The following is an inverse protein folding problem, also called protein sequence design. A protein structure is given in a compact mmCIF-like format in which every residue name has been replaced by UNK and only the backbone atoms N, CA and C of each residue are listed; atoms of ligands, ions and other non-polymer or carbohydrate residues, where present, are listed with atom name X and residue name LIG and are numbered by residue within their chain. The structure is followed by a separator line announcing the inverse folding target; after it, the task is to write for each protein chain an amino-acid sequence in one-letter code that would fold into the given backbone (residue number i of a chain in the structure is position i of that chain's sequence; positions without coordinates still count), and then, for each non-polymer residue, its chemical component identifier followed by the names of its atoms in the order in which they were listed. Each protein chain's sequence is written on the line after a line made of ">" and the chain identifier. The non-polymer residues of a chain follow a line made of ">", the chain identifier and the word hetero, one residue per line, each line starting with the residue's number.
data_IF_434597930802
#
_entry.id   IF_434597930802
#
_cell.length_a   1.000
_cell.length_b   1.000
_cell.length_c   1.000
_cell.angle_alpha   90.00
_cell.angle_beta   90.00
_cell.angle_gamma   90.00
#
_symmetry.space_group_name_H-M   'P 1'
#
loop_
_entity.id
_entity.type
_entity.pdbx_description
1 polymer ?
#
# COMPACT_ATOMS: atom_id res chain seq x y z
N UNK A 1 6.10 1.76 23.58
CA UNK A 1 5.12 0.64 24.04
C UNK A 1 4.08 1.07 25.03
N UNK A 2 2.90 0.46 25.66
CA UNK A 2 2.04 0.94 26.86
C UNK A 2 2.94 0.20 27.77
N UNK A 3 2.86 0.96 29.15
CA UNK A 3 3.23 0.36 30.77
C UNK A 3 2.58 -1.11 30.75
N UNK A 4 3.46 -1.89 31.77
CA UNK A 4 2.72 -2.81 32.33
C UNK A 4 1.11 -2.70 33.04
N UNK A 5 1.20 -1.75 34.00
CA UNK A 5 -0.26 -1.58 34.62
C UNK A 5 -1.83 -1.34 33.22
N UNK A 6 -1.52 -0.26 32.21
CA UNK A 6 -2.01 -0.60 31.56
C UNK A 6 -2.50 -1.55 30.74
N UNK A 7 -1.18 -2.29 29.97
CA UNK A 7 -1.44 -3.78 29.26
C UNK A 7 -2.00 -4.56 30.82
N UNK A 8 -1.98 -4.96 32.15
CA UNK A 8 -3.20 -5.30 32.45
C UNK A 8 -4.66 -4.71 32.84
N UNK A 9 -4.40 -3.73 32.57
CA UNK A 9 -5.68 -3.52 32.73
C UNK A 9 -6.90 -3.56 31.36
N UNK A 10 -5.74 -3.12 30.24
CA UNK A 10 -6.73 -3.47 28.51
C UNK A 10 -6.61 -5.13 28.82
N UNK A 11 -5.61 -6.26 28.86
CA UNK A 11 -5.86 -7.51 29.25
C UNK A 11 -7.33 -7.90 29.81
N UNK A 12 -7.38 -7.61 30.87
CA UNK A 12 -8.76 -7.57 31.88
C UNK A 12 -10.48 -6.87 30.94
N UNK A 13 -10.31 -6.11 30.37
CA UNK A 13 -11.18 -5.92 29.48
C UNK A 13 -11.77 -6.51 28.50
N UNK A 14 -10.79 -7.00 27.70
CA UNK A 14 -11.22 -7.81 26.49
C UNK A 14 -11.96 -9.42 27.31
N UNK A 15 -12.92 -9.67 26.32
CA UNK A 15 -13.91 -10.48 26.18
C UNK A 15 -13.34 -11.66 24.88
N UNK A 16 -12.54 -12.79 25.42
CA UNK A 16 -13.12 -13.84 24.67
C UNK A 16 -13.78 -14.19 23.64
N UNK A 17 -14.16 -14.21 22.39
CA UNK A 17 -15.33 -14.97 21.61
C UNK A 17 -14.43 -15.93 20.62
N UNK A 18 -15.24 -17.35 20.51
CA UNK A 18 -14.80 -17.79 19.70
C UNK A 18 -15.72 -18.46 17.92
N UNK A 19 -15.51 -18.23 17.51
CA UNK A 19 -16.83 -17.50 15.79
C UNK A 19 -16.10 -19.10 14.64
N UNK A 20 -17.01 -19.50 14.21
CA UNK A 20 -16.89 -20.27 13.39
C UNK A 20 -17.28 -19.82 11.45
N UNK A 21 -16.63 -20.41 10.71
CA UNK A 21 -16.35 -20.12 9.59
C UNK A 21 -17.96 -19.55 8.94
N UNK A 22 -17.94 -18.31 8.34
CA UNK A 22 -19.31 -18.08 7.45
C UNK A 22 -19.84 -17.42 8.97
N UNK A 23 -19.92 -17.41 10.28
CA UNK A 23 -20.30 -16.22 11.26
C UNK A 23 -20.00 -15.04 10.92
N UNK A 24 -20.91 -13.77 10.97
CA UNK A 24 -20.53 -12.71 11.40
C UNK A 24 -20.24 -12.19 12.50
N UNK A 25 -18.96 -11.51 12.32
CA UNK A 25 -18.34 -10.58 13.32
C UNK A 25 -18.92 -9.18 13.56
N UNK A 26 -19.12 -8.46 12.15
CA UNK A 26 -20.09 -7.07 12.35
C UNK A 26 -20.91 -7.03 10.64
N UNK A 27 -21.93 -5.71 10.80
CA UNK A 27 -22.75 -5.75 9.76
C UNK A 27 -22.73 -4.55 9.30
N UNK A 28 -22.50 -3.90 8.08
CA UNK A 28 -22.45 -2.45 7.61
C UNK A 28 -23.58 -1.94 7.92
N UNK A 29 -23.56 -0.68 8.14
CA UNK A 29 -24.43 0.23 9.23
C UNK A 29 -25.21 0.01 10.05
N UNK A 30 -24.44 -0.57 11.16
CA UNK A 30 -25.05 -0.83 12.15
C UNK A 30 -23.99 -0.30 13.26
N UNK A 31 -24.67 0.22 14.39
CA UNK A 31 -23.93 0.61 15.50
C UNK A 31 -22.71 0.47 15.73
N UNK A 32 -21.36 0.91 15.95
CA UNK A 32 -20.21 0.63 16.30
C UNK A 32 -19.98 0.44 17.88
N UNK A 33 -20.61 -0.75 18.45
CA UNK A 33 -20.27 -0.57 20.26
C UNK A 33 -18.81 -1.02 20.52
N UNK A 34 -18.35 -1.60 19.98
CA UNK A 34 -17.51 -2.92 20.38
C UNK A 34 -15.84 -2.40 19.03
N UNK A 35 -14.83 -3.15 19.43
CA UNK A 35 -13.38 -3.28 18.37
C UNK A 35 -13.44 -4.46 18.95
N UNK A 36 -12.67 -5.60 17.53
CA UNK A 36 -12.07 -7.03 17.80
C UNK A 36 -10.45 -6.98 17.69
N UNK A 37 -10.04 -7.73 18.57
CA UNK A 37 -8.46 -8.09 17.95
C UNK A 37 -8.45 -9.63 17.84
N UNK A 38 -7.67 -9.96 16.83
CA UNK A 38 -8.27 -11.00 16.02
C UNK A 38 -6.97 -11.90 17.02
N UNK A 39 -7.08 -12.75 17.74
CA UNK A 39 -6.39 -13.55 18.64
C UNK A 39 -5.68 -14.79 17.65
N UNK A 40 -6.61 -15.49 17.01
CA UNK A 40 -6.27 -16.62 16.12
C UNK A 40 -7.15 -16.51 14.90
N UNK A 41 -7.12 -17.37 13.36
CA UNK A 41 -7.74 -17.32 12.88
C UNK A 41 -7.45 -15.93 11.95
N UNK A 42 -9.23 -16.21 10.84
CA UNK A 42 -8.67 -15.38 9.53
C UNK A 42 -10.49 -14.83 9.15
N UNK A 43 -10.58 -13.60 9.40
CA UNK A 43 -12.10 -12.49 8.87
C UNK A 43 -11.38 -12.08 7.46
N UNK A 44 -12.85 -11.89 6.75
CA UNK A 44 -13.33 -10.80 5.56
C UNK A 44 -14.11 -10.00 5.85
N UNK A 45 -13.41 -8.71 5.35
CA UNK A 45 -14.29 -7.38 5.28
C UNK A 45 -14.64 -7.38 3.96
N UNK A 46 -16.03 -6.95 3.93
CA UNK A 46 -16.80 -6.69 2.50
C UNK A 46 -17.81 -5.35 2.80
N UNK A 47 -17.65 -4.81 1.57
CA UNK A 47 -18.93 -3.42 1.56
C UNK A 47 -20.11 -3.97 0.54
N UNK A 48 -20.92 -3.69 0.83
CA UNK A 48 -22.49 -3.67 0.24
C UNK A 48 -22.20 -2.05 -0.40
N UNK A 49 -22.37 -1.98 -1.75
CA UNK A 49 -22.65 -0.27 -2.41
C UNK A 49 -23.84 0.00 -2.50
N UNK A 50 -24.03 1.25 -2.99
CA UNK A 50 -25.52 1.89 -3.87
C UNK A 50 -26.20 1.03 -4.32
N UNK A 51 -25.50 0.10 -5.42
CA UNK A 51 -26.51 -0.33 -6.04
C UNK A 51 -27.00 -1.91 -5.86
N UNK A 52 -26.28 -2.55 -4.63
CA UNK A 52 -26.20 -3.69 -3.99
C UNK A 52 -25.49 -4.42 -4.61
N UNK A 53 -24.03 -4.32 -5.39
CA UNK A 53 -23.17 -4.84 -5.51
C UNK A 53 -22.25 -4.84 -3.73
N UNK A 54 -21.51 -6.40 -3.91
CA UNK A 54 -20.82 -6.41 -2.51
C UNK A 54 -19.31 -6.56 -3.16
N UNK A 55 -18.21 -5.99 -2.47
CA UNK A 55 -16.78 -5.70 -3.02
C UNK A 55 -16.02 -6.35 -1.37
N UNK A 56 -15.23 -7.04 -1.90
CA UNK A 56 -14.34 -7.58 -0.67
C UNK A 56 -13.41 -6.41 -0.30
N UNK A 57 -13.36 -5.72 0.92
CA UNK A 57 -12.03 -4.83 1.40
C UNK A 57 -11.12 -5.18 1.70
N UNK A 58 -11.09 -6.66 2.19
CA UNK A 58 -9.47 -7.06 2.32
C UNK A 58 -9.69 -8.61 3.42
N UNK A 59 -8.83 -9.37 3.88
CA UNK A 59 -8.78 -10.10 5.17
C UNK A 59 -7.78 -9.76 6.39
N UNK A 60 -8.69 -10.26 7.15
CA UNK A 60 -8.12 -9.30 8.66
C UNK A 60 -7.34 -10.64 9.03
N UNK A 61 -6.27 -10.81 9.50
CA UNK A 61 -5.57 -11.82 9.91
C UNK A 61 -5.30 -11.43 11.53
N UNK A 62 -4.57 -12.36 12.22
CA UNK A 62 -4.16 -12.57 13.84
C UNK A 62 -2.79 -11.01 14.30
N UNK A 63 -3.38 -11.06 14.86
CA UNK A 63 -2.55 -9.43 15.60
C UNK A 63 -3.33 -8.25 15.09
N UNK A 64 -4.34 -8.44 14.01
CA UNK A 64 -4.87 -7.46 13.45
C UNK A 64 -6.35 -7.06 14.86
N UNK A 65 -6.70 -5.69 14.13
CA UNK A 65 -7.99 -4.98 14.99
C UNK A 65 -8.75 -4.36 13.97
N UNK A 66 -10.10 -5.09 13.96
CA UNK A 66 -11.16 -4.59 13.46
C UNK A 66 -12.59 -3.93 14.18
N UNK A 67 -12.83 -2.85 13.37
CA UNK A 67 -14.42 -2.24 14.15
C UNK A 67 -13.95 -1.01 15.46
N UNK A 68 -12.47 -0.49 15.25
CA UNK A 68 -12.20 0.41 15.85
C UNK A 68 -12.52 1.81 15.29
N UNK A 69 -12.83 2.12 13.98
CA UNK A 69 -13.37 3.23 13.77
C UNK A 69 -14.42 3.39 14.19
N UNK A 70 -15.81 2.48 14.09
CA UNK A 70 -17.24 2.91 14.93
C UNK A 70 -16.71 3.41 16.45
N UNK A 71 -16.09 2.71 16.70
CA UNK A 71 -15.30 3.14 18.42
C UNK A 71 -15.04 4.22 18.65
N UNK A 72 -14.13 4.65 17.74
CA UNK A 72 -13.23 6.38 17.94
C UNK A 72 -14.21 7.46 17.21
N UNK A 73 -15.26 7.12 16.42
CA UNK A 73 -15.73 8.09 15.13
C UNK A 73 -17.17 8.46 16.08
N UNK A 74 -17.73 7.51 16.36
CA UNK A 74 -19.59 7.19 16.67
C UNK A 74 -20.29 6.85 15.49
N UNK A 75 -19.16 6.66 14.54
CA UNK A 75 -20.06 6.56 13.17
C UNK A 75 -20.16 4.76 13.01
N UNK A 76 -21.62 4.91 11.89
CA UNK A 76 -22.18 3.09 12.28
C UNK A 76 -20.92 2.26 11.40
N UNK A 77 -20.85 1.31 11.50
CA UNK A 77 -19.94 0.31 10.67
C UNK A 77 -19.64 0.41 9.32
N UNK A 78 -18.30 0.27 8.75
CA UNK A 78 -18.26 0.75 7.15
C UNK A 78 -18.26 -0.35 6.61
N UNK A 79 -18.35 -1.53 6.95
CA UNK A 79 -18.06 -2.96 6.50
C UNK A 79 -18.97 -4.04 6.96
N UNK A 80 -19.19 -5.08 6.41
CA UNK A 80 -19.28 -6.42 7.34
C UNK A 80 -18.30 -7.03 7.22
N UNK A 81 -18.04 -7.65 8.64
CA UNK A 81 -16.85 -8.51 8.60
C UNK A 81 -17.36 -10.09 9.12
N UNK A 82 -17.21 -10.75 8.06
CA UNK A 82 -17.37 -12.60 8.50
C UNK A 82 -16.26 -13.13 8.81
N UNK A 83 -16.26 -14.76 8.80
CA UNK A 83 -14.93 -15.41 9.63
C UNK A 83 -14.88 -16.35 8.25
N UNK A 84 -13.59 -16.40 7.85
CA UNK A 84 -13.10 -17.15 6.91
C UNK A 84 -12.75 -18.84 7.38
N UNK A 85 -11.93 -18.43 8.32
CA UNK A 85 -11.30 -19.61 8.98
C UNK A 85 -11.33 -19.18 10.53
N UNK A 86 -12.18 -20.50 11.23
CA UNK A 86 -12.39 -20.50 12.99
C UNK A 86 -11.58 -19.42 13.37
N UNK A 87 -11.97 -18.66 14.08
CA UNK A 87 -11.38 -17.43 14.67
C UNK A 87 -11.67 -17.18 16.06
N UNK A 88 -10.43 -17.12 17.15
CA UNK A 88 -10.51 -16.55 18.24
C UNK A 88 -10.18 -14.96 18.16
N UNK A 89 -11.69 -14.36 19.17
CA UNK A 89 -11.36 -12.69 18.85
C UNK A 89 -11.52 -12.44 20.32
N UNK A 90 -10.90 -11.48 20.39
CA UNK A 90 -10.90 -10.29 21.84
C UNK A 90 -11.91 -9.47 21.97
N UNK A 91 -12.49 -9.27 22.40
CA UNK A 91 -14.33 -7.63 22.05
C UNK A 91 -13.59 -6.95 23.11
N UNK A 92 -13.77 -5.80 23.10
CA UNK A 92 -13.28 -4.72 23.64
C UNK A 92 -14.54 -4.04 23.32
N UNK A 93 -15.53 -3.84 24.69
CA UNK A 93 -16.60 -2.62 24.28
C UNK A 93 -16.18 -1.24 24.14
N UNK A 94 -16.81 -0.29 23.66
CA UNK A 94 -16.69 1.27 23.68
C UNK A 94 -16.78 1.50 24.93
N UNK A 95 -17.75 1.46 26.04
CA UNK A 95 -17.67 1.48 27.13
C UNK A 95 -16.29 1.21 27.98
N UNK A 96 -15.97 0.34 28.30
CA UNK A 96 -14.48 -0.30 28.56
C UNK A 96 -13.30 0.16 28.19
N UNK A 97 -13.54 0.34 26.38
CA UNK A 97 -12.27 1.65 25.87
C UNK A 97 -12.21 2.85 26.60
N UNK A 98 -13.50 3.55 26.21
CA UNK A 98 -13.73 5.04 27.22
C UNK A 98 -13.14 5.03 28.28
N UNK A 99 -13.65 3.83 29.16
CA UNK A 99 -13.02 3.66 30.98
C UNK A 99 -11.50 3.41 30.72
N UNK A 100 -10.98 2.78 29.73
CA UNK A 100 -9.65 3.11 29.63
C UNK A 100 -8.95 4.12 29.54
N UNK A 101 -9.55 4.96 28.34
CA UNK A 101 -8.92 6.16 28.09
C UNK A 101 -8.93 7.23 29.46
N UNK A 102 -10.08 6.80 30.08
CA UNK A 102 -10.02 7.75 31.16
C UNK A 102 -9.36 7.59 32.46
N UNK A 103 -8.68 6.61 32.90
CA UNK A 103 -7.63 5.92 33.90
C UNK A 103 -6.52 5.66 33.31
N UNK A 104 -6.22 5.58 31.50
CA UNK A 104 -4.68 5.66 31.38
C UNK A 104 -4.45 6.51 30.51
N UNK A 105 -4.88 7.92 30.16
CA UNK A 105 -4.90 8.60 29.07
C UNK A 105 -3.43 9.09 28.11
N UNK A 106 -2.55 8.44 28.89
CA UNK A 106 -1.52 9.02 27.72
C UNK A 106 -1.00 7.61 26.82
N UNK A 107 -1.07 6.42 27.54
CA UNK A 107 -1.43 5.07 27.07
C UNK A 107 -2.21 4.67 25.37
N UNK A 108 -3.42 4.73 26.27
CA UNK A 108 -4.57 5.00 25.24
C UNK A 108 -4.59 6.18 24.07
N UNK A 109 -4.09 7.10 24.46
CA UNK A 109 -4.04 7.92 23.16
C UNK A 109 -2.83 8.00 22.13
N UNK A 110 -2.06 7.10 22.43
CA UNK A 110 -1.03 6.39 21.62
C UNK A 110 -1.62 4.84 21.12
N UNK A 111 -2.33 4.47 21.86
CA UNK A 111 -3.29 3.27 20.46
C UNK A 111 -4.27 3.69 19.97
N UNK A 112 -4.82 5.00 20.25
CA UNK A 112 -5.68 5.73 19.74
C UNK A 112 -5.16 6.50 18.55
N UNK A 113 -4.06 7.01 18.67
CA UNK A 113 -3.13 7.55 17.24
C UNK A 113 -2.56 6.57 16.55
N UNK A 114 -2.25 5.26 17.24
CA UNK A 114 -2.14 4.22 16.16
C UNK A 114 -3.33 3.72 15.24
N UNK A 115 -4.12 3.59 16.16
CA UNK A 115 -5.83 3.62 15.19
C UNK A 115 -6.56 4.66 14.36
N UNK A 116 -5.99 5.92 15.17
CA UNK A 116 -6.43 6.83 14.19
C UNK A 116 -5.81 7.10 13.08
N UNK A 117 -4.25 7.27 12.96
CA UNK A 117 -3.45 7.02 12.25
C UNK A 117 -4.04 6.39 11.13
N UNK A 118 -4.67 5.07 11.05
CA UNK A 118 -5.05 3.75 10.14
C UNK A 118 -6.28 4.65 9.73
N UNK A 119 -6.93 5.33 10.49
CA UNK A 119 -8.42 5.97 9.48
C UNK A 119 -7.66 7.29 8.55
N UNK A 120 -6.84 8.25 9.04
CA UNK A 120 -6.17 9.24 7.85
C UNK A 120 -5.74 8.88 7.24
N UNK A 121 -4.89 7.38 7.30
CA UNK A 121 -4.41 6.61 6.28
C UNK A 121 -5.88 5.64 5.69
N UNK A 122 -6.86 6.20 6.33
CA UNK A 122 -8.45 4.99 6.00
C UNK A 122 -8.46 5.11 4.31
N UNK A 123 -7.84 5.39 3.61
CA UNK A 123 -8.13 4.79 2.24
C UNK A 123 -6.62 4.21 1.82
N UNK A 124 -6.05 3.59 2.56
CA UNK A 124 -4.96 2.59 1.95
C UNK A 124 -5.56 0.99 2.63
N UNK A 125 -6.55 0.81 1.54
CA UNK A 125 -6.88 -0.72 1.38
C UNK A 125 -5.87 -1.74 1.81
N UNK A 126 -6.37 -2.34 3.14
CA UNK A 126 -5.09 -3.55 2.90
C UNK A 126 -5.76 -5.11 2.06
N UNK A 127 -5.58 -4.67 0.45
CA UNK A 127 -5.35 -5.79 -0.38
C UNK A 127 -4.40 -6.71 -0.07
N UNK A 128 -4.33 -8.25 0.29
CA UNK A 128 -3.72 -9.02 -0.29
C UNK A 128 -4.29 -9.67 -1.31
N UNK A 129 -3.09 -9.21 -2.42
CA UNK A 129 -3.16 -9.56 -3.82
C UNK A 129 -2.47 -11.93 -3.58
N UNK A 130 -4.12 -11.89 -3.93
CA UNK A 130 -3.32 -13.69 -4.04
C UNK A 130 -2.32 -13.88 -4.89
N UNK A 131 -0.90 -13.03 -4.98
CA UNK A 131 -0.02 -13.09 -5.67
C UNK A 131 1.09 -14.37 -5.11
N UNK A 132 1.19 -15.77 -5.60
CA UNK A 132 1.70 -16.48 -5.11
C UNK A 132 3.30 -16.08 -5.54
N UNK A 133 3.59 -15.05 -5.54
CA UNK A 133 5.41 -14.61 -6.18
C UNK A 133 5.57 -13.36 -4.83
N UNK A 134 4.87 -13.67 -3.79
CA UNK A 134 5.64 -12.10 -2.81
C UNK A 134 7.03 -12.67 -2.16
N UNK A 135 6.90 -14.26 -1.94
CA UNK A 135 8.34 -14.60 -1.47
C UNK A 135 9.64 -14.44 -2.71
N UNK A 136 8.80 -14.76 -3.77
CA UNK A 136 9.71 -14.67 -5.23
C UNK A 136 9.87 -13.53 -5.32
N UNK A 137 8.89 -12.61 -5.29
CA UNK A 137 9.86 -11.03 -5.31
C UNK A 137 10.55 -10.64 -4.20
N UNK A 138 10.36 -11.02 -2.80
CA UNK A 138 11.41 -10.42 -1.22
C UNK A 138 12.62 -10.84 -1.61
N UNK A 139 12.74 -12.21 -2.13
CA UNK A 139 14.02 -12.92 -2.47
C UNK A 139 15.14 -11.67 -3.11
N UNK A 140 14.32 -11.45 -4.07
CA UNK A 140 15.19 -10.23 -4.91
C UNK A 140 15.06 -8.44 -4.27
N UNK A 141 14.93 -8.45 -3.15
CA UNK A 141 14.99 -7.36 -2.66
C UNK A 141 15.89 -7.56 -1.65
N UNK A 142 17.33 -6.95 -1.35
CA UNK A 142 18.58 -7.04 -1.09
C UNK A 142 18.43 -7.31 0.38
N UNK A 143 17.69 -6.67 1.39
CA UNK A 143 17.58 -7.25 2.51
C UNK A 143 16.86 -8.54 2.72
N UNK A 144 16.16 -9.25 2.26
CA UNK A 144 15.75 -10.12 2.12
C UNK A 144 15.81 -11.39 1.23
N UNK A 145 17.20 -10.98 0.59
CA UNK A 145 17.36 -12.19 -0.57
C UNK A 145 18.60 -13.23 0.24
N UNK A 146 19.06 -12.90 1.57
CA UNK A 146 19.70 -13.60 2.78
C UNK A 146 19.20 -14.40 3.60
N UNK A 147 17.87 -14.04 3.73
CA UNK A 147 17.11 -14.48 4.84
C UNK A 147 17.06 -15.96 4.44
N UNK A 148 17.07 -17.06 5.22
CA UNK A 148 16.65 -18.52 5.28
C UNK A 148 14.95 -18.75 4.92
N UNK A 149 15.05 -19.72 3.40
CA UNK A 149 13.83 -19.58 3.12
C UNK A 149 12.78 -19.72 4.85
N UNK A 150 12.69 -20.57 5.41
CA UNK A 150 11.46 -21.03 6.47
C UNK A 150 11.65 -19.58 7.37
N UNK A 151 12.11 -18.81 7.32
CA UNK A 151 12.36 -17.47 8.14
C UNK A 151 11.34 -16.59 7.35
N UNK A 152 11.62 -16.47 6.05
CA UNK A 152 11.00 -15.90 4.72
C UNK A 152 9.26 -16.12 4.95
N UNK A 153 9.26 -17.61 5.28
CA UNK A 153 8.12 -17.88 5.26
C UNK A 153 7.05 -17.67 6.64
N UNK A 154 7.92 -17.62 7.46
CA UNK A 154 7.21 -16.96 9.17
C UNK A 154 7.08 -15.75 9.08
N UNK A 155 7.72 -14.95 8.53
CA UNK A 155 7.62 -13.84 8.16
C UNK A 155 6.54 -13.02 7.29
N UNK A 156 6.16 -13.91 6.33
CA UNK A 156 4.95 -13.71 5.34
C UNK A 156 3.67 -13.27 5.95
N UNK A 157 3.35 -14.13 6.87
CA UNK A 157 1.75 -13.87 7.48
C UNK A 157 1.54 -12.58 8.21
N UNK A 158 3.08 -11.59 8.45
CA UNK A 158 3.12 -10.77 9.25
C UNK A 158 3.25 -9.54 8.15
N UNK A 159 3.32 -9.28 6.98
CA UNK A 159 3.68 -8.94 6.19
C UNK A 159 2.14 -8.39 5.77
N UNK A 160 1.96 -6.62 5.85
CA UNK A 160 0.79 -5.82 5.74
C UNK A 160 1.02 -5.71 4.41
N UNK A 161 0.06 -5.90 3.10
CA UNK A 161 -0.22 -5.24 2.01
C UNK A 161 -0.78 -3.64 2.27
N UNK A 162 -0.20 -2.98 1.51
CA UNK A 162 -0.79 -1.15 1.59
C UNK A 162 -0.65 -0.83 0.12
N UNK A 163 -2.06 -0.82 -0.18
CA UNK A 163 -1.78 0.66 -1.10
C UNK A 163 -2.19 1.83 -1.18
N UNK A 164 -1.49 2.46 -2.27
CA UNK A 164 -0.91 3.70 -1.89
C UNK A 164 -1.03 4.79 -2.74
N UNK A 165 -2.54 5.52 -2.82
CA UNK A 165 -2.68 6.49 -4.24
C UNK A 165 -1.97 7.29 -4.44
N UNK A 166 -1.56 7.73 -6.03
CA UNK A 166 -0.80 8.77 -6.30
C UNK A 166 -1.36 10.34 -5.45
N UNK A 167 -0.33 10.73 -4.84
CA UNK A 167 -0.64 12.26 -3.99
C UNK A 167 -0.11 12.19 -2.46
N UNK A 168 -0.90 10.65 -2.32
CA UNK A 168 -0.90 10.11 -1.00
C UNK A 168 0.07 10.31 0.18
N UNK A 169 0.34 10.74 0.83
CA UNK A 169 1.35 10.41 2.15
C UNK A 169 1.51 8.97 2.86
N UNK A 170 2.45 8.49 2.37
CA UNK A 170 2.88 7.24 3.54
C UNK A 170 3.22 7.46 4.86
N UNK A 171 4.28 8.36 5.18
CA UNK A 171 4.61 8.94 6.59
C UNK A 171 5.18 10.74 6.63
N UNK A 172 5.14 11.15 7.58
CA UNK A 172 5.77 12.66 7.65
C UNK A 172 7.04 12.98 8.52
N UNK A 173 7.74 13.68 8.05
CA UNK A 173 9.10 14.01 8.60
C UNK A 173 8.92 14.26 10.16
N UNK A 174 9.10 13.44 11.47
CA UNK A 174 9.01 13.69 12.53
C UNK A 174 8.40 13.05 13.13
N UNK A 175 7.46 11.98 12.66
CA UNK A 175 6.74 10.92 13.11
C UNK A 175 7.01 9.92 14.22
N UNK A 176 6.80 8.97 14.76
CA UNK A 176 7.41 7.86 15.10
C UNK A 176 7.54 6.75 14.11
N UNK A 177 8.43 6.18 14.58
CA UNK A 177 8.35 4.76 13.26
C UNK A 177 7.46 3.52 13.84
N UNK A 178 6.80 3.28 12.58
CA UNK A 178 6.27 1.71 12.87
C UNK A 178 6.53 0.48 12.12
N UNK A 179 7.40 0.67 11.57
CA UNK A 179 8.22 -0.03 10.47
C UNK A 179 8.97 0.23 9.66
N UNK A 180 8.80 -1.06 8.65
CA UNK A 180 10.14 -0.63 7.54
C UNK A 180 8.67 -0.73 6.26
N UNK A 181 8.41 -0.39 4.94
CA UNK A 181 8.08 -0.49 4.11
C UNK A 181 9.05 -0.63 2.85
N UNK A 182 8.29 -2.30 1.99
CA UNK A 182 8.89 -2.33 0.89
C UNK A 182 8.53 -2.08 -0.29
N UNK A 183 8.60 -1.25 -1.53
CA UNK A 183 8.04 -0.76 -2.63
C UNK A 183 7.58 -1.96 -3.43
N UNK A 184 6.73 -2.45 -3.99
CA UNK A 184 6.34 -3.74 -4.57
C UNK A 184 6.10 -3.12 -5.90
N UNK A 185 5.41 -1.85 -6.56
CA UNK A 185 5.43 -1.46 -7.38
C UNK A 185 5.13 0.09 -7.40
N UNK A 186 5.01 0.52 -8.85
CA UNK A 186 4.72 2.54 -8.31
C UNK A 186 6.13 3.19 -8.04
N UNK A 187 5.87 4.49 -7.66
CA UNK A 187 7.06 5.77 -7.12
C UNK A 187 6.01 6.28 -5.85
N UNK A 188 7.32 6.62 -5.52
CA UNK A 188 7.39 7.05 -4.04
C UNK A 188 8.17 8.40 -3.80
N UNK A 189 7.91 9.48 -3.90
CA UNK A 189 8.88 10.27 -3.23
C UNK A 189 9.38 11.23 -1.94
N UNK A 190 10.53 11.04 -1.36
CA UNK A 190 10.59 11.58 -0.57
C UNK A 190 11.07 13.17 -0.75
N UNK A 191 10.53 13.91 0.58
CA UNK A 191 11.27 14.92 0.70
C UNK A 191 11.62 15.33 2.23
N UNK A 192 13.15 15.75 2.76
CA UNK A 192 12.91 16.58 3.96
C UNK A 192 13.65 17.38 4.04
N UNK A 193 13.48 18.32 5.44
CA UNK A 193 14.30 19.12 5.48
C UNK A 193 15.03 18.84 7.02
N UNK A 194 16.71 20.09 6.77
CA UNK A 194 17.39 19.42 7.81
C UNK A 194 17.42 20.75 8.60
N UNK A 195 17.61 21.01 10.26
CA UNK A 195 17.85 21.59 11.11
C UNK A 195 18.95 23.16 10.64
N UNK A 196 19.36 23.03 9.05
CA UNK A 196 19.78 23.79 8.74
C UNK A 196 18.74 24.51 7.35
N UNK A 197 18.05 24.02 7.48
CA UNK A 197 16.87 24.31 6.23
C UNK A 197 17.17 24.25 5.05
N UNK A 198 18.08 23.11 4.99
CA UNK A 198 18.46 22.17 3.66
C UNK A 198 17.35 20.96 3.10
N UNK A 199 17.73 21.20 2.09
CA UNK A 199 15.94 20.55 1.42
C UNK A 199 16.64 19.23 0.52
N UNK A 200 16.30 18.35 0.96
CA UNK A 200 16.69 17.63 0.18
C UNK A 200 15.56 16.20 -0.88
N UNK A 201 15.44 15.69 -1.42
CA UNK A 201 14.38 15.11 -2.06
C UNK A 201 14.68 13.85 -3.37
N UNK A 202 13.75 13.02 -3.24
CA UNK A 202 14.75 11.91 -4.07
C UNK A 202 13.24 10.44 -4.53
N UNK A 203 13.49 9.85 -5.70
CA UNK A 203 12.31 8.70 -5.02
C UNK A 203 12.56 7.84 -5.44
N UNK A 204 12.19 6.66 -4.88
CA UNK A 204 11.58 5.44 -4.36
C UNK A 204 10.76 5.01 -5.34
N UNK A 205 11.82 3.40 -5.97
CA UNK A 205 11.21 2.79 -6.95
C UNK A 205 11.09 1.30 -6.50
N UNK A 206 10.26 -0.09 -7.14
CA UNK A 206 10.31 -1.24 -6.79
C UNK A 206 11.73 -1.74 -6.51
N UNK A 207 11.08 -2.81 -5.00
CA UNK A 207 12.41 -2.98 -4.62
C UNK A 207 12.87 -2.51 -3.40
N UNK A 208 13.12 -0.95 -3.29
CA UNK A 208 13.29 -0.50 -2.27
C UNK A 208 12.98 -0.20 -0.99
N UNK A 209 13.57 -0.11 0.08
CA UNK A 209 13.20 -0.19 1.22
C UNK A 209 12.98 1.63 1.89
N UNK A 210 11.65 1.36 2.55
CA UNK A 210 11.31 2.97 3.33
C UNK A 210 11.65 2.89 4.79
N UNK A 211 12.34 3.75 5.55
CA UNK A 211 11.51 3.96 7.03
C UNK A 211 12.96 3.32 7.71
N UNK A 212 13.67 2.82 7.27
CA UNK A 212 14.60 1.49 7.75
C UNK A 212 15.62 2.96 8.94
N UNK A 213 16.18 3.82 8.18
CA UNK A 213 16.35 5.09 9.24
C UNK A 213 16.07 5.02 10.73
N UNK A 214 15.12 5.35 11.02
CA UNK A 214 13.98 5.65 12.24
C UNK A 214 14.23 4.28 12.67
N UNK A 215 13.82 3.00 12.09
CA UNK A 215 14.37 1.71 13.02
C UNK A 215 15.65 1.51 13.55
N UNK A 216 16.48 2.39 12.89
CA UNK A 216 17.95 1.36 13.28
C UNK A 216 18.53 2.39 14.49
N UNK A 217 17.99 3.80 14.17
CA UNK A 217 18.71 5.25 15.02
C UNK A 217 17.74 4.81 16.56
N UNK A 218 16.45 4.81 16.38
CA UNK A 218 15.03 4.99 17.31
C UNK A 218 14.76 5.96 17.06
N UNK A 219 15.11 7.39 16.38
CA UNK A 219 14.49 8.30 16.37
C UNK A 219 13.11 8.44 15.37
N UNK A 220 12.24 9.29 15.17
CA UNK A 220 11.30 9.63 14.25
C UNK A 220 11.79 9.54 12.86
N UNK A 221 10.45 9.47 12.02
CA UNK A 221 11.13 9.31 10.20
C UNK A 221 11.68 10.91 10.03
N UNK A 222 12.78 10.67 9.10
CA UNK A 222 13.44 11.78 8.60
C UNK A 222 13.31 12.49 7.36
N UNK A 223 11.87 11.59 6.81
CA UNK A 223 11.53 12.64 5.56
C UNK A 223 9.89 12.16 5.59
N UNK A 224 9.11 13.03 4.79
CA UNK A 224 8.09 12.88 4.70
C UNK A 224 7.80 12.33 3.30
N UNK A 225 7.53 10.59 3.28
CA UNK A 225 7.38 10.15 2.12
C UNK A 225 5.76 10.16 1.10
N UNK A 226 5.96 10.46 0.00
CA UNK A 226 4.21 10.60 -0.48
C UNK A 226 4.84 9.40 -2.15
N UNK A 227 3.41 8.69 -2.32
CA UNK A 227 3.08 8.49 -3.77
C UNK A 227 3.55 9.50 -4.72
N UNK A 228 3.90 9.29 -5.84
CA UNK A 228 4.58 9.95 -7.41
C UNK A 228 3.07 9.22 -7.91
N UNK A 229 2.96 8.24 -8.24
CA UNK A 229 1.93 7.27 -9.01
C UNK A 229 1.71 6.43 -7.65
N UNK A 230 0.57 5.42 -8.09
CA UNK A 230 -0.26 4.49 -7.22
C UNK A 230 0.94 3.61 -6.94
N UNK A 231 0.62 3.68 -5.91
CA UNK A 231 2.06 2.46 -5.81
C UNK A 231 1.58 1.48 -4.33
N UNK A 232 1.82 0.07 -4.87
CA UNK A 232 2.03 -1.30 -3.95
C UNK A 232 3.00 -0.96 -3.14
N UNK A 233 2.69 -1.72 -1.96
CA UNK A 233 3.77 -1.81 -1.00
C UNK A 233 3.78 -2.54 0.48
N UNK A 234 4.35 -3.14 0.91
CA UNK A 234 4.31 -4.16 1.35
C UNK A 234 5.53 -3.70 3.31
N UNK A 235 4.24 -3.62 4.55
CA UNK A 235 5.12 -3.09 5.63
C UNK A 235 5.01 -4.48 6.38
N UNK A 236 6.56 -4.26 7.07
CA UNK A 236 6.67 -4.78 8.47
C UNK A 236 7.03 -4.08 10.16
N UNK A 237 6.07 -4.78 10.46
CA UNK A 237 5.89 -4.14 11.62
C UNK A 237 7.69 -3.54 12.28
N UNK A 238 7.45 -2.90 13.43
CA UNK A 238 8.47 -2.68 13.99
C UNK A 238 8.99 -4.52 14.90
N UNK A 239 7.85 -4.49 15.41
CA UNK A 239 8.13 -5.98 15.85
C UNK A 239 8.87 -7.13 15.35
N UNK A 240 8.27 -6.95 13.52
CA UNK A 240 8.11 -8.26 12.64
C UNK A 240 10.08 -7.93 12.75
N UNK A 241 10.11 -6.70 12.19
CA UNK A 241 11.66 -6.24 11.74
C UNK A 241 12.93 -6.70 13.04
N UNK A 242 12.37 -6.41 14.59
CA UNK A 242 13.17 -6.72 15.48
C UNK A 242 13.36 -8.30 15.51
N UNK A 243 11.96 -9.37 15.45
CA UNK A 243 12.68 -10.64 15.06
C UNK A 243 13.23 -11.24 14.66
N UNK A 244 13.25 -10.37 13.31
CA UNK A 244 14.19 -10.41 12.31
C UNK A 244 15.55 -10.48 11.81
N UNK A 245 16.04 -9.62 12.53
CA UNK A 245 17.50 -9.19 12.97
C UNK A 245 17.79 -9.65 14.23
N UNK A 246 17.00 -10.18 15.37
CA UNK A 246 16.96 -11.44 15.66
C UNK A 246 17.62 -12.68 15.44
N UNK A 247 16.96 -13.08 14.62
CA UNK A 247 16.93 -14.76 14.11
C UNK A 247 17.66 -14.47 13.06
N UNK A 248 18.22 -13.40 12.33
CA UNK A 248 19.10 -13.49 10.96
C UNK A 248 19.62 -12.32 11.16
N UNK A 249 21.32 -12.16 11.99
CA UNK A 249 21.68 -10.61 12.68
C UNK A 249 22.77 -10.04 11.02
N UNK A 250 22.79 -10.74 10.42
CA UNK A 250 23.09 -10.34 9.05
C UNK A 250 22.36 -9.17 8.24
N UNK A 251 21.16 -9.71 8.05
CA UNK A 251 20.13 -8.73 8.10
C UNK A 251 20.35 -7.13 8.23
N UNK A 252 21.11 -6.96 9.60
CA UNK A 252 21.51 -5.65 9.72
C UNK A 252 22.76 -4.80 8.56
N UNK A 253 23.44 -5.68 8.55
CA UNK A 253 25.11 -5.54 7.36
C UNK A 253 24.12 -4.86 6.08
N UNK A 254 23.30 -5.47 5.90
CA UNK A 254 21.94 -5.12 4.02
C UNK A 254 21.51 -3.67 4.80
N UNK A 255 21.13 -3.33 5.88
CA UNK A 255 20.21 -1.94 6.17
C UNK A 255 21.34 -1.26 6.20
N UNK A 256 22.26 -1.10 6.95
CA UNK A 256 24.09 -0.58 7.07
C UNK A 256 24.03 -0.07 5.42
N UNK A 257 24.37 -1.11 4.64
CA UNK A 257 24.65 -0.82 3.41
C UNK A 257 23.78 -0.49 2.35
N UNK A 258 22.44 -0.38 2.32
CA UNK A 258 21.66 0.54 2.01
C UNK A 258 21.26 1.55 2.35
N UNK A 259 21.67 1.45 3.45
CA UNK A 259 21.93 3.67 3.81
C UNK A 259 23.25 3.93 3.62
N UNK A 260 24.36 3.70 3.74
CA UNK A 260 25.70 3.97 2.96
C UNK A 260 25.71 4.38 1.72
N UNK A 261 25.01 3.31 0.59
CA UNK A 261 24.56 3.51 -0.86
C UNK A 261 24.03 4.70 -1.29
N UNK A 262 23.11 4.93 -0.29
CA UNK A 262 21.93 6.09 -0.29
C UNK A 262 22.69 7.17 0.18
N UNK A 263 23.61 7.74 1.24
CA UNK A 263 24.02 8.76 1.66
C UNK A 263 25.25 9.38 0.41
N UNK A 264 25.58 8.05 -0.16
CA UNK A 264 26.80 8.13 -1.71
C UNK A 264 25.67 8.82 -2.66
N UNK A 265 24.76 8.68 -2.73
CA UNK A 265 23.79 8.63 -4.19
C UNK A 265 23.32 10.04 -4.17
N UNK A 266 22.71 10.49 -2.73
CA UNK A 266 22.64 12.13 -2.63
C UNK A 266 23.46 13.48 -3.37
N UNK A 267 25.20 12.99 -3.66
CA UNK A 267 25.74 13.64 -4.12
C UNK A 267 25.46 13.81 -5.85
N UNK A 268 24.70 12.78 -6.64
CA UNK A 268 24.54 12.91 -7.96
C UNK A 268 23.37 13.57 -8.57
N UNK A 269 22.93 14.05 -9.23
CA UNK A 269 21.83 14.89 -9.78
C UNK A 269 20.85 13.66 -10.08
N UNK A 270 19.72 13.47 -10.00
CA UNK A 270 19.11 12.38 -10.30
C UNK A 270 18.73 12.64 -11.91
N UNK A 271 19.40 11.63 -12.62
CA UNK A 271 19.16 12.19 -14.11
C UNK A 271 17.09 11.51 -14.54
N UNK A 272 16.32 12.43 -14.81
CA UNK A 272 15.31 12.16 -14.38
C UNK A 272 14.81 11.43 -15.97
N UNK A 273 15.12 10.18 -15.78
CA UNK A 273 14.22 8.94 -17.01
C UNK A 273 12.86 8.89 -16.86
N UNK A 274 12.29 9.42 -17.95
CA UNK A 274 10.64 8.97 -17.96
C UNK A 274 10.70 7.76 -18.28
N UNK A 275 10.20 6.62 -17.77
CA UNK A 275 9.80 5.04 -18.12
C UNK A 275 8.61 5.00 -18.56
N UNK A 276 7.76 6.05 -18.00
CA UNK A 276 6.37 5.69 -18.10
C UNK A 276 5.50 7.05 -19.32
N UNK A 277 5.10 7.02 -20.36
CA UNK A 277 4.32 8.09 -21.41
C UNK A 277 2.85 7.08 -21.51
N UNK A 278 1.83 8.09 -20.90
CA UNK A 278 0.38 8.24 -21.36
C UNK A 278 0.23 9.11 -22.50
N UNK A 279 -0.45 8.25 -23.63
CA UNK A 279 -0.60 9.13 -24.48
C UNK A 279 -2.49 9.13 -24.68
N UNK A 280 -2.97 10.22 -24.62
CA UNK A 280 -4.56 10.35 -24.43
C UNK A 280 -4.62 10.96 -26.04
N UNK A 281 -5.98 10.78 -26.31
CA UNK A 281 -6.71 11.41 -27.42
C UNK A 281 -7.83 12.70 -26.88
N UNK A 282 -7.29 13.62 -26.82
CA UNK A 282 -8.16 14.73 -27.20
C UNK A 282 -8.86 15.28 -27.79
N UNK A 283 -8.83 14.65 -29.44
CA UNK A 283 -10.21 14.83 -29.96
C UNK A 283 -10.72 12.93 -30.97
N UNK A 284 -12.15 13.09 -31.30
CA UNK A 284 -12.43 11.70 -31.45
C UNK A 284 -12.04 11.16 -32.60
N UNK A 285 -11.37 12.20 -33.57
CA UNK A 285 -10.82 11.63 -34.90
C UNK A 285 -9.83 10.78 -34.90
N UNK A 286 -9.03 10.43 -33.73
CA UNK A 286 -7.20 10.22 -33.87
C UNK A 286 -7.15 9.04 -33.72
N UNK A 287 -6.47 8.22 -34.76
CA UNK A 287 -6.66 6.83 -34.63
C UNK A 287 -5.32 6.56 -33.63
N UNK A 288 -5.58 6.33 -32.29
CA UNK A 288 -4.57 5.81 -31.18
C UNK A 288 -4.14 4.77 -31.56
N UNK A 289 -4.52 3.52 -32.12
CA UNK A 289 -3.65 2.02 -32.37
C UNK A 289 -2.47 2.88 -33.52
N UNK A 290 -2.76 3.18 -34.59
CA UNK A 290 -1.79 4.22 -35.58
C UNK A 290 -0.91 4.83 -35.07
N UNK A 291 -1.34 6.34 -33.66
CA UNK A 291 -0.46 6.55 -33.71
C UNK A 291 0.56 5.99 -32.77
N UNK A 292 0.29 5.33 -31.36
CA UNK A 292 0.99 5.06 -30.70
C UNK A 292 2.35 3.17 -31.42
N UNK A 293 1.05 2.58 -32.27
CA UNK A 293 2.24 2.20 -32.89
C UNK A 293 3.50 2.71 -33.24
N UNK A 294 2.92 4.01 -34.42
CA UNK A 294 4.50 4.69 -35.16
C UNK A 294 5.42 5.06 -33.90
N UNK A 295 4.56 5.83 -32.41
CA UNK A 295 5.36 5.99 -31.35
C UNK A 295 6.54 4.93 -30.81
N UNK A 296 5.82 3.93 -30.78
CA UNK A 296 6.27 2.84 -30.46
C UNK A 296 7.61 1.93 -31.27
N UNK A 297 7.66 2.48 -32.70
CA UNK A 297 8.37 2.21 -33.73
C UNK A 297 9.87 3.40 -33.28
N UNK A 298 9.01 4.28 -33.10
CA UNK A 298 9.94 5.40 -33.39
C UNK A 298 11.14 5.46 -32.09
N UNK A 299 10.71 5.19 -31.18
CA UNK A 299 11.11 5.39 -29.77
C UNK A 299 12.04 3.81 -29.52
N UNK A 300 11.58 2.85 -30.27
CA UNK A 300 12.35 1.82 -30.54
C UNK A 300 14.05 1.61 -30.83
N UNK A 301 14.30 3.11 -31.43
CA UNK A 301 15.35 3.41 -31.59
C UNK A 301 16.36 3.85 -30.47
N UNK A 302 15.91 3.91 -29.68
CA UNK A 302 16.44 4.24 -28.25
C UNK A 302 16.45 3.89 -27.01
N UNK A 303 15.66 2.51 -27.56
CA UNK A 303 15.52 1.25 -25.82
C UNK A 303 14.38 0.37 -26.48
N UNK A 304 14.26 -0.50 -25.75
CA UNK A 304 12.58 -1.40 -25.15
C UNK A 304 11.29 -1.01 -25.31
N UNK A 305 10.86 -0.82 -25.81
CA UNK A 305 9.52 0.00 -25.67
C UNK A 305 8.31 -1.63 -25.80
N UNK A 306 7.50 -0.82 -24.60
CA UNK A 306 6.07 -2.17 -24.33
C UNK A 306 5.13 -0.79 -25.05
N UNK A 307 3.77 -1.31 -25.68
CA UNK A 307 2.71 -0.85 -25.73
C UNK A 307 1.68 -1.64 -24.48
N UNK A 308 1.10 -0.56 -23.74
CA UNK A 308 0.25 -1.11 -23.00
C UNK A 308 -1.33 -0.75 -23.42
N UNK A 309 -2.61 -1.38 -23.73
CA UNK A 309 -3.59 -1.07 -24.06
C UNK A 309 -4.92 -1.70 -23.59
N UNK A 310 -5.54 -1.18 -23.40
CA UNK A 310 -7.26 -1.63 -22.01
C UNK A 310 -6.91 -3.13 -22.49
N UNK A 311 -7.10 -4.17 -24.14
CA UNK A 311 -7.68 -5.42 -24.52
C UNK A 311 -6.28 -6.28 -23.72
N UNK A 312 -5.22 -5.56 -23.80
CA UNK A 312 -3.63 -6.10 -23.41
C UNK A 312 -4.01 -6.94 -21.82
N UNK A 313 -4.59 -6.07 -20.87
CA UNK A 313 -4.93 -6.26 -19.84
C UNK A 313 -6.06 -7.40 -19.44
N UNK A 314 -7.23 -6.74 -20.10
CA UNK A 314 -8.88 -7.58 -20.16
C UNK A 314 -8.01 -9.26 -20.97
N UNK A 315 -7.44 -9.55 -21.55
CA UNK A 315 -6.92 -10.87 -22.01
C UNK A 315 -5.78 -11.26 -21.03
N UNK A 316 -4.91 -10.80 -20.43
CA UNK A 316 -4.15 -11.15 -19.56
C UNK A 316 -5.04 -11.25 -18.28
N UNK A 317 -5.69 -10.82 -17.99
CA UNK A 317 -6.71 -10.63 -15.84
C UNK A 317 -8.26 -10.59 -16.23
N UNK A 318 -8.58 -11.28 -17.17
CA UNK A 318 -10.28 -11.00 -17.48
C UNK A 318 -10.75 -9.75 -18.13
N UNK A 319 -11.81 -10.00 -18.81
CA UNK A 319 -12.72 -8.73 -19.17
C UNK A 319 -12.76 -7.66 -17.93
N UNK A 320 -12.93 -6.44 -18.38
CA UNK A 320 -13.04 -5.73 -18.04
C UNK A 320 -12.23 -4.99 -16.57
N UNK A 321 -11.24 -5.85 -16.54
CA UNK A 321 -9.60 -5.59 -15.36
C UNK A 321 -9.01 -4.26 -15.78
N UNK A 322 -8.97 -3.55 -17.12
CA UNK A 322 -8.52 -2.64 -17.29
C UNK A 322 -9.12 -1.37 -16.92
N UNK A 323 -10.55 -1.24 -16.40
CA UNK A 323 -11.46 -0.21 -16.09
C UNK A 323 -11.91 -0.81 -14.58
N UNK A 324 -11.65 -1.80 -14.35
CA UNK A 324 -11.82 -1.94 -12.18
C UNK A 324 -11.40 -0.84 -11.88
N UNK A 325 -12.06 -0.60 -10.65
CA UNK A 325 -11.93 0.36 -9.71
C UNK A 325 -10.24 -0.09 -8.84
N UNK A 326 -9.53 0.61 -8.36
CA UNK A 326 -8.56 0.58 -7.54
C UNK A 326 -8.63 -0.55 -6.56
N UNK A 327 -10.11 -0.37 -5.51
CA UNK A 327 -10.42 -1.42 -4.88
C UNK A 327 -10.81 -2.89 -5.03
N UNK A 328 -10.19 -3.37 -6.31
CA UNK A 328 -10.99 -4.86 -6.83
C UNK A 328 -9.63 -5.28 -6.82
N UNK A 329 -9.35 -6.59 -5.78
CA UNK A 329 -8.40 -7.51 -6.17
C UNK A 329 -7.22 -7.36 -7.35
N UNK A 330 -7.84 -7.85 -8.62
CA UNK A 330 -7.00 -7.43 -9.71
C UNK A 330 -6.86 -6.69 -9.71
N UNK A 331 -7.08 -5.17 -9.57
CA UNK A 331 -6.00 -3.80 -9.67
C UNK A 331 -4.85 -3.82 -9.27
N UNK A 332 -4.54 -4.55 -8.32
CA UNK A 332 -3.34 -4.57 -7.38
C UNK A 332 -2.33 -5.89 -8.18
N UNK A 333 -2.85 -6.98 -8.47
CA UNK A 333 -2.20 -8.00 -9.62
C UNK A 333 -1.74 -7.34 -10.62
N UNK A 334 -3.14 -6.19 -11.84
CA UNK A 334 -2.36 -5.74 -12.65
C UNK A 334 -1.24 -4.60 -12.10
N UNK A 335 -1.29 -4.00 -11.32
CA UNK A 335 -0.41 -2.86 -10.89
C UNK A 335 1.08 -3.42 -10.55
N UNK A 336 0.91 -4.44 -10.11
CA UNK A 336 2.52 -5.51 -9.75
C UNK A 336 3.32 -5.86 -10.87
N UNK A 337 2.33 -6.55 -11.97
CA UNK A 337 2.40 -6.72 -13.57
C UNK A 337 3.42 -5.50 -14.30
N UNK A 338 2.30 -4.71 -14.21
CA UNK A 338 2.50 -3.07 -15.21
C UNK A 338 4.11 -3.06 -14.54
N UNK A 339 4.68 -2.55 -13.30
CA UNK A 339 5.66 -2.15 -12.55
C UNK A 339 6.71 -3.39 -13.23
N UNK A 340 6.15 -4.72 -13.11
CA UNK A 340 7.48 -5.85 -13.66
C UNK A 340 7.83 -4.97 -15.06
N UNK A 341 6.62 -4.73 -15.72
CA UNK A 341 7.14 -4.95 -17.21
C UNK A 341 7.99 -3.03 -17.36
N UNK A 342 7.31 -2.19 -16.73
CA UNK A 342 8.38 -0.96 -16.36
C UNK A 342 9.64 -1.28 -15.99
N UNK A 343 9.89 -2.29 -15.07
CA UNK A 343 11.48 -2.60 -15.36
C UNK A 343 12.18 -3.23 -16.31
N UNK A 344 11.46 -3.98 -17.14
CA UNK A 344 11.90 -5.14 -18.28
C UNK A 344 12.35 -4.18 -19.16
N UNK A 345 11.64 -2.59 -19.54
CA UNK A 345 11.63 -2.01 -20.65
C UNK A 345 12.58 -0.71 -20.45
N UNK A 346 12.82 0.10 -21.32
CA UNK A 346 13.38 1.56 -21.03
C UNK A 346 12.24 2.45 -21.36
N UNK A 347 11.17 2.40 -22.33
CA UNK A 347 9.84 2.90 -21.93
C UNK A 347 8.41 1.92 -22.27
N UNK A 348 7.66 2.35 -21.22
CA UNK A 348 6.38 1.65 -21.32
C UNK A 348 5.15 3.16 -21.75
N UNK A 349 4.45 2.89 -22.59
CA UNK A 349 3.38 3.27 -23.57
C UNK A 349 2.02 2.89 -22.75
N UNK A 350 1.44 3.58 -22.15
CA UNK A 350 0.15 3.40 -22.03
C UNK A 350 -0.48 4.47 -22.79
N UNK A 351 -1.63 3.16 -23.50
CA UNK A 351 -2.44 4.00 -24.77
C UNK A 351 -4.02 4.37 -24.38
N UNK A 352 -4.54 5.93 -24.59
CA UNK A 352 -5.50 5.97 -23.72
C UNK A 352 -6.85 5.57 -25.12
N UNK A 353 -7.66 5.55 -24.12
CA UNK A 353 -9.15 5.02 -24.99
C UNK A 353 -10.25 6.01 -24.62
N UNK A 354 -11.07 5.43 -24.70
CA UNK A 354 -13.47 6.16 -24.72
C UNK A 354 -13.05 5.80 -23.54
N UNK A 355 -12.49 5.03 -22.37
CA UNK A 355 -12.88 4.52 -21.07
C UNK A 355 -12.34 5.81 -20.36
N UNK A 356 -12.46 6.44 -19.39
CA UNK A 356 -12.43 7.42 -18.47
C UNK A 356 -11.85 6.75 -17.37
N UNK A 357 -12.31 5.30 -16.89
CA UNK A 357 -11.43 5.08 -15.85
C UNK A 357 -10.23 4.30 -16.33
N UNK A 358 -9.82 4.03 -17.44
CA UNK A 358 -8.57 3.59 -17.66
C UNK A 358 -7.72 4.65 -18.11
N UNK A 359 -8.53 5.68 -18.71
CA UNK A 359 -7.37 7.16 -18.72
C UNK A 359 -7.05 7.58 -17.59
N UNK A 360 -7.86 7.22 -16.43
CA UNK A 360 -7.24 8.24 -15.22
C UNK A 360 -6.35 6.95 -14.37
N UNK A 361 -6.39 6.02 -14.64
CA UNK A 361 -5.56 5.09 -14.23
C UNK A 361 -4.39 5.18 -15.03
N UNK A 362 -4.14 5.92 -16.11
CA UNK A 362 -2.71 5.83 -17.20
C UNK A 362 -2.34 7.36 -16.50
N UNK A 363 -3.34 8.02 -16.62
CA UNK A 363 -2.64 9.21 -16.16
C UNK A 363 -1.82 9.00 -14.39
N UNK A 364 -2.80 8.36 -13.81
CA UNK A 364 -1.94 7.72 -12.27
C UNK A 364 -0.70 7.69 -12.33
N UNK A 365 -0.64 6.92 -13.47
CA UNK A 365 0.63 5.71 -13.64
C UNK A 365 1.99 6.60 -14.32
N UNK A 366 1.62 7.88 -15.18
CA UNK A 366 2.23 7.97 -16.36
C UNK A 366 3.58 9.33 -14.91
N UNK A 367 4.38 9.20 -16.03
CA UNK A 367 5.53 10.24 -15.34
C UNK A 367 5.36 11.59 -16.42
N UNK A 368 4.99 10.67 -17.78
CA UNK A 368 4.95 12.19 -18.74
C UNK A 368 3.27 12.00 -18.97
N UNK A 369 2.46 12.91 -19.59
CA UNK A 369 0.96 12.74 -20.59
C UNK A 369 1.39 13.24 -21.79
N UNK A 370 1.19 12.69 -23.22
CA UNK A 370 1.03 13.02 -23.84
C UNK A 370 -0.53 13.54 -24.69
N UNK A 371 -0.61 14.99 -25.26
CA UNK A 371 -2.28 14.68 -25.68
C UNK A 371 -2.18 15.13 -26.96
N UNK A 372 -3.21 13.84 -27.84
CA UNK A 372 -2.82 13.79 -29.31
C UNK A 372 -4.21 14.46 -30.03
N UNK A 373 -3.87 14.94 -30.91
CA UNK A 373 -5.34 15.87 -31.11
C UNK A 373 -5.44 15.93 -32.56
N UNK A 374 -6.50 15.73 -33.63
CA UNK A 374 -6.55 15.91 -35.11
C UNK A 374 -6.25 17.07 -35.24
N UNK A 375 -5.62 17.20 -36.31
CA UNK A 375 -5.48 18.81 -36.86
C UNK A 375 -6.52 19.28 -37.89
N UNK A 376 -7.20 20.32 -37.17
CA UNK A 376 -8.06 21.11 -38.04
C UNK A 376 -9.48 20.96 -36.83
N UNK A 377 -9.38 20.00 -35.98
CA UNK A 377 -10.55 19.89 -34.80
C UNK A 377 -10.11 21.35 -33.50
N UNK A 378 -10.94 21.90 -33.47
CA UNK A 378 -11.03 22.89 -31.97
C UNK A 378 -10.86 22.13 -30.77
N UNK A 379 -9.35 22.27 -29.66
CA UNK A 379 -8.62 21.46 -28.79
C UNK A 379 -9.53 21.80 -27.72
N UNK A 380 -10.92 22.70 -27.73
CA UNK A 380 -11.67 22.56 -26.63
C UNK A 380 -11.90 21.37 -26.06
N UNK A 381 -11.61 21.44 -24.94
CA UNK A 381 -11.71 20.24 -23.56
C UNK A 381 -12.94 20.51 -23.38
#
# INVERSE_FOLDING_TARGET
>A
GLDRPALKALARSFVPITLQPGESVMKQGEPGDSLFLVASGRLRATRVRADGSETILGEICTGEIVGEAAVLTDEPRYANVSVVEQADLLRLSRTDFNSLLATHPAEIRKLSHIIAGRQEQGHTERFRPVSRNLIEFLKNVPLFAFLPGPLLKEIEPHLTWLHLPAGRVLMRQGEEADGLYVVVGGRLRFESVDERGVKRSGDFGRGEIIGELALLTGDSRSATVRAVRDSELVKLSDVSVQRMLHEAPHALFWLTRILAERLTRDQAEPVRRFSVLTVLPVSSGVDMNAFCTGLKESLSFHGNVELMTPQRVDEKFGPGTASLEMEDPRASEFMIWLSDIEHAVDYLLLQGSTDMSWNERCIRQADKILLVADAGQDPRL
#
